data_IF_162033827952
#
_entry.id   IF_162033827952
#
_cell.length_a   1.000
_cell.length_b   1.000
_cell.length_c   1.000
_cell.angle_alpha   90.00
_cell.angle_beta   90.00
_cell.angle_gamma   90.00
#
_symmetry.space_group_name_H-M   'P 1'
#
loop_
_entity.id
_entity.type
_entity.pdbx_description
1 polymer ?
#
# COMPACT_ATOMS: atom_id res chain seq x y z
N UNK A 1 37.95 -38.50 9.54
CA UNK A 1 36.87 -37.32 10.35
C UNK A 1 37.71 -36.11 10.53
N UNK A 2 37.45 -35.49 9.65
CA UNK A 2 37.77 -33.71 9.10
C UNK A 2 36.60 -33.22 8.01
N UNK A 3 35.90 -34.15 7.63
CA UNK A 3 34.82 -32.96 6.73
C UNK A 3 33.09 -33.13 7.12
N UNK A 4 33.09 -33.20 8.51
CA UNK A 4 31.92 -33.34 8.88
C UNK A 4 31.14 -31.74 9.38
N UNK A 5 32.15 -31.04 9.49
CA UNK A 5 31.92 -30.05 10.29
C UNK A 5 31.46 -28.46 9.16
N UNK A 6 31.52 -28.89 8.19
CA UNK A 6 31.49 -28.21 6.77
C UNK A 6 29.77 -27.95 6.65
N UNK A 7 28.65 -28.80 6.99
CA UNK A 7 27.59 -28.88 6.83
C UNK A 7 26.29 -28.21 7.66
N UNK A 8 26.99 -27.42 8.65
CA UNK A 8 26.02 -26.69 9.55
C UNK A 8 26.24 -24.72 9.48
N UNK A 9 26.39 -24.59 8.47
CA UNK A 9 26.93 -23.08 8.22
C UNK A 9 24.96 -22.66 7.08
N UNK A 10 24.57 -23.85 6.41
CA UNK A 10 23.63 -23.60 5.73
C UNK A 10 22.15 -23.68 6.07
N UNK A 11 21.88 -23.42 7.26
CA UNK A 11 20.41 -23.32 8.09
C UNK A 11 20.55 -22.24 8.36
N UNK A 12 20.60 -20.99 7.55
CA UNK A 12 20.39 -19.60 7.94
C UNK A 12 18.61 -20.10 7.94
N UNK A 13 17.90 -19.64 8.59
CA UNK A 13 16.33 -19.21 8.76
C UNK A 13 16.24 -18.38 7.68
N UNK A 14 15.40 -18.01 6.71
CA UNK A 14 15.20 -16.92 5.85
C UNK A 14 14.01 -16.11 6.46
N UNK A 15 14.79 -15.41 8.01
CA UNK A 15 14.12 -14.23 8.80
C UNK A 15 13.65 -13.48 7.41
N UNK A 16 12.20 -12.81 8.19
CA UNK A 16 11.31 -12.26 6.66
C UNK A 16 12.32 -10.77 6.94
N UNK A 17 12.64 -10.49 5.85
CA UNK A 17 13.89 -9.17 6.06
C UNK A 17 12.38 -8.19 5.69
N UNK A 18 12.58 -7.56 6.75
CA UNK A 18 11.81 -6.24 7.07
C UNK A 18 12.14 -4.83 6.58
N UNK A 19 11.68 -4.42 5.35
CA UNK A 19 12.10 -3.30 5.04
C UNK A 19 12.34 -2.03 5.55
N UNK A 20 11.58 -2.08 6.67
CA UNK A 20 11.56 -0.98 7.29
C UNK A 20 12.59 -1.01 7.92
N UNK A 21 13.02 0.26 9.42
CA UNK A 21 14.13 0.33 10.33
C UNK A 21 13.57 -0.37 11.03
N UNK A 22 14.46 -0.53 12.37
CA UNK A 22 14.66 -1.10 13.86
C UNK A 22 13.19 -0.46 14.55
N UNK A 23 12.36 0.77 14.15
CA UNK A 23 11.03 0.88 14.39
C UNK A 23 10.09 1.03 13.77
N UNK A 24 10.42 -0.34 12.62
CA UNK A 24 9.10 -0.35 11.56
C UNK A 24 8.75 0.90 10.81
N UNK A 25 9.66 1.92 11.05
CA UNK A 25 9.39 3.54 10.40
C UNK A 25 10.22 2.78 8.81
N UNK A 26 9.24 3.24 7.67
CA UNK A 26 10.08 3.72 6.15
C UNK A 26 9.52 4.95 5.77
N UNK A 27 10.25 5.70 4.45
CA UNK A 27 10.50 6.59 3.67
C UNK A 27 9.11 6.66 2.89
N UNK A 28 8.10 7.39 3.05
CA UNK A 28 6.95 7.62 1.83
C UNK A 28 7.58 8.73 0.91
N UNK A 29 7.74 8.68 -0.31
CA UNK A 29 8.18 9.55 -1.31
C UNK A 29 6.57 9.98 -1.94
N UNK A 30 7.03 11.23 -2.68
CA UNK A 30 5.85 11.68 -3.05
C UNK A 30 4.56 12.06 -2.36
N UNK A 31 3.72 12.34 -3.05
CA UNK A 31 2.24 13.12 -2.51
C UNK A 31 1.33 11.98 -1.18
N UNK A 32 1.65 11.27 -1.07
CA UNK A 32 1.03 9.83 -0.09
C UNK A 32 1.66 10.77 1.83
N UNK A 33 2.83 11.39 1.26
CA UNK A 33 2.29 12.04 2.78
C UNK A 33 2.21 13.59 3.08
N UNK A 34 1.41 13.78 2.04
CA UNK A 34 0.61 15.08 2.27
C UNK A 34 -0.99 14.44 2.72
N UNK A 35 -1.45 15.72 3.75
CA UNK A 35 -2.72 15.53 4.52
C UNK A 35 -3.84 15.48 3.45
N UNK A 36 -4.69 14.99 4.32
CA UNK A 36 -6.07 14.32 3.20
C UNK A 36 -6.89 15.43 2.62
N UNK A 37 -6.76 16.95 3.80
CA UNK A 37 -7.44 18.02 3.24
C UNK A 37 -6.43 18.58 2.07
N UNK A 38 -5.37 18.19 1.94
CA UNK A 38 -4.67 18.75 0.64
C UNK A 38 -4.80 17.86 -0.80
N UNK A 39 -5.24 16.62 -0.57
CA UNK A 39 -5.69 15.58 -1.25
C UNK A 39 -6.89 15.91 -1.88
N UNK A 40 -8.00 16.30 -0.72
CA UNK A 40 -9.61 16.75 -1.24
C UNK A 40 -9.22 18.12 -1.97
N UNK A 41 -8.47 18.97 -1.52
CA UNK A 41 -8.41 19.99 -2.37
C UNK A 41 -7.94 19.83 -4.01
N UNK A 42 -6.84 18.77 -3.99
CA UNK A 42 -6.70 18.42 -5.57
C UNK A 42 -7.43 17.80 -6.41
N UNK A 43 -8.19 16.99 -5.79
CA UNK A 43 -9.74 16.49 -5.82
C UNK A 43 -10.84 17.46 -6.71
N UNK A 44 -10.75 18.45 -6.07
CA UNK A 44 -11.83 19.36 -6.62
C UNK A 44 -10.87 20.11 -7.60
N UNK A 45 -9.92 20.51 -7.46
CA UNK A 45 -8.97 21.24 -8.52
C UNK A 45 -8.73 20.36 -10.16
N UNK A 46 -8.50 19.52 -9.60
CA UNK A 46 -8.12 18.29 -11.00
C UNK A 46 -7.26 18.39 -11.67
N UNK A 47 -6.59 18.25 -12.66
CA UNK A 47 -5.26 18.10 -13.91
C UNK A 47 -4.14 17.94 -13.03
N UNK A 48 -3.17 18.18 -13.17
CA UNK A 48 -2.21 17.40 -12.86
C UNK A 48 -1.67 17.37 -11.12
N UNK A 49 -2.29 18.12 -10.83
CA UNK A 49 -2.29 18.04 -9.11
C UNK A 49 -3.47 16.63 -8.93
N UNK A 50 -4.83 16.43 -9.49
CA UNK A 50 -5.32 15.29 -8.91
C UNK A 50 -4.60 14.06 -9.89
N UNK A 51 -4.19 14.26 -11.31
CA UNK A 51 -3.13 12.94 -11.38
C UNK A 51 -1.90 12.54 -10.73
N UNK A 52 -1.32 13.26 -10.09
CA UNK A 52 -0.08 12.95 -9.04
C UNK A 52 -0.62 11.82 -7.96
N UNK A 53 -1.93 12.66 -7.19
CA UNK A 53 -2.15 11.28 -6.19
C UNK A 53 -2.61 10.47 -6.61
N UNK A 54 -3.23 10.05 -7.92
CA UNK A 54 -4.11 9.22 -8.86
C UNK A 54 -3.00 8.02 -9.08
N UNK A 55 -1.76 8.78 -9.48
CA UNK A 55 -0.52 7.71 -9.47
C UNK A 55 0.02 7.05 -8.80
N UNK A 56 0.21 7.92 -7.74
CA UNK A 56 0.63 8.11 -6.09
C UNK A 56 -0.42 6.36 -5.81
N UNK A 57 -1.66 6.78 -6.01
CA UNK A 57 -2.32 5.84 -5.64
C UNK A 57 -2.12 4.41 -5.99
N UNK A 58 -2.01 4.21 -7.57
CA UNK A 58 -2.17 3.37 -8.23
C UNK A 58 -1.06 2.63 -8.16
N UNK A 59 -0.11 3.20 -7.84
CA UNK A 59 1.26 3.09 -7.39
C UNK A 59 1.20 1.81 -6.05
N UNK A 60 1.19 2.56 -5.08
CA UNK A 60 0.90 1.57 -3.76
C UNK A 60 0.16 0.24 -3.73
N UNK A 61 -0.81 0.75 -4.69
CA UNK A 61 -1.88 -0.61 -4.90
C UNK A 61 -1.38 -1.97 -5.56
N UNK A 62 -0.64 -1.61 -6.59
CA UNK A 62 0.32 -2.24 -7.14
C UNK A 62 1.29 -2.59 -6.45
N UNK A 63 1.63 -1.90 -5.48
CA UNK A 63 2.85 -2.66 -4.51
C UNK A 63 2.19 -3.62 -3.85
N UNK A 64 1.01 -3.50 -3.25
CA UNK A 64 -0.26 -3.98 -2.37
C UNK A 64 -0.44 -5.34 -3.14
N UNK A 65 -0.74 -5.24 -4.18
CA UNK A 65 -1.06 -6.54 -5.25
C UNK A 65 0.27 -7.37 -4.96
N UNK A 66 1.30 -7.34 -5.43
CA UNK A 66 2.77 -7.81 -5.31
C UNK A 66 3.18 -8.47 -4.37
N UNK A 67 3.23 -7.85 -3.27
CA UNK A 67 3.63 -8.10 -1.86
C UNK A 67 2.27 -8.97 -0.93
N UNK A 68 0.99 -8.65 -1.40
CA UNK A 68 0.40 -9.27 -0.76
C UNK A 68 -0.35 -10.94 -0.60
N UNK A 69 0.32 -12.00 0.36
CA UNK A 69 -0.09 -13.41 -0.16
C UNK A 69 -1.61 -13.68 -0.64
N UNK A 70 -1.64 -14.42 -1.87
CA UNK A 70 -3.19 -14.44 -1.89
C UNK A 70 -4.04 -13.67 -2.97
N UNK A 71 -3.42 -12.39 -3.36
CA UNK A 71 -3.63 -11.67 -4.19
C UNK A 71 -3.35 -11.19 -5.33
N UNK A 72 -4.35 -11.00 -6.37
CA UNK A 72 -4.49 -10.63 -7.24
C UNK A 72 -4.37 -9.27 -7.85
N UNK A 73 -5.93 -8.60 -7.36
CA UNK A 73 -6.29 -7.53 -6.94
C UNK A 73 -7.57 -7.46 -5.59
N UNK A 74 -6.21 -6.14 -4.98
CA UNK A 74 -6.93 -5.64 -3.72
C UNK A 74 -8.13 -5.05 -3.65
N UNK A 75 -8.11 -4.55 -5.23
CA UNK A 75 -9.47 -3.69 -5.19
C UNK A 75 -10.50 -5.09 -5.28
N UNK A 76 -10.68 -5.90 -5.66
CA UNK A 76 -11.43 -7.19 -6.09
C UNK A 76 -12.59 -6.80 -6.86
N UNK A 77 -13.80 -6.39 -6.48
CA UNK A 77 -14.87 -6.25 -7.75
C UNK A 77 -15.15 -4.62 -7.47
N UNK A 78 -14.30 -3.97 -6.81
CA UNK A 78 -14.16 -2.27 -7.20
C UNK A 78 -13.26 -2.10 -7.97
N UNK A 79 -13.61 -1.16 -8.53
CA UNK A 79 -12.19 0.11 -9.51
C UNK A 79 -12.03 0.64 -8.57
N UNK A 80 -10.77 1.74 -9.39
CA UNK A 80 -9.47 3.03 -9.24
C UNK A 80 -10.88 3.79 -8.68
N UNK A 81 -12.23 4.25 -9.41
CA UNK A 81 -13.03 5.24 -9.11
C UNK A 81 -13.66 4.92 -8.08
N UNK A 82 -14.13 3.60 -7.29
CA UNK A 82 -14.43 3.20 -6.33
C UNK A 82 -13.35 3.73 -4.61
N UNK A 83 -12.04 3.03 -5.40
CA UNK A 83 -11.11 3.50 -4.19
C UNK A 83 -11.06 4.97 -4.30
N UNK A 84 -10.88 5.96 -4.87
CA UNK A 84 -10.79 6.91 -4.55
C UNK A 84 -11.71 8.04 -3.81
N UNK A 85 -13.02 7.42 -4.60
CA UNK A 85 -14.37 7.75 -3.88
C UNK A 85 -14.05 7.42 -2.22
N UNK A 86 -13.56 6.40 -2.13
CA UNK A 86 -13.77 5.51 -0.44
C UNK A 86 -12.53 6.74 0.47
N UNK A 87 -11.79 6.61 -0.65
CA UNK A 87 -10.61 7.88 0.20
C UNK A 87 -10.83 9.50 0.06
N UNK A 88 -11.94 10.04 -0.79
CA UNK A 88 -12.95 10.94 -0.75
C UNK A 88 -13.24 10.88 0.57
N UNK A 89 -14.15 10.11 0.86
CA UNK A 89 -14.96 9.89 2.15
C UNK A 89 -14.10 9.98 3.73
N UNK A 90 -12.91 8.91 3.73
CA UNK A 90 -11.97 8.84 4.99
C UNK A 90 -10.97 10.16 4.90
N UNK A 91 -11.16 10.69 3.63
CA UNK A 91 -10.05 12.24 3.86
C UNK A 91 -11.47 13.78 4.45
N UNK A 92 -12.47 13.17 3.82
CA UNK A 92 -13.53 14.07 4.46
C UNK A 92 -13.88 13.59 5.74
N UNK A 93 -13.77 13.03 6.82
CA UNK A 93 -13.68 12.80 7.76
C UNK A 93 -12.70 12.37 8.85
N UNK A 94 -11.27 12.46 8.20
CA UNK A 94 -9.79 12.65 8.79
C UNK A 94 -9.02 13.78 7.97
N UNK A 95 -9.17 14.77 8.35
CA UNK A 95 -8.40 15.65 7.12
C UNK A 95 -7.21 15.25 7.59
N UNK A 96 -6.65 15.46 8.38
CA UNK A 96 -5.11 15.54 9.51
C UNK A 96 -4.52 14.30 9.03
N UNK A 97 -5.15 12.76 8.53
CA UNK A 97 -4.47 11.92 8.14
C UNK A 97 -3.67 12.20 7.08
N UNK A 98 -2.56 11.37 6.76
CA UNK A 98 -2.22 11.43 5.43
C UNK A 98 -2.30 10.17 4.25
N UNK A 99 -2.33 10.88 3.10
CA UNK A 99 -3.29 9.73 2.06
C UNK A 99 -2.59 8.27 2.36
N UNK A 100 -1.14 8.30 2.80
CA UNK A 100 -0.59 6.94 2.97
C UNK A 100 -1.08 6.34 4.53
N UNK A 101 -1.74 7.33 5.32
CA UNK A 101 -2.41 6.68 6.34
C UNK A 101 -3.57 6.05 6.26
N UNK A 102 -4.51 6.47 5.27
CA UNK A 102 -5.50 6.68 4.18
C UNK A 102 -5.75 4.93 3.86
N UNK A 103 -4.83 4.63 2.99
CA UNK A 103 -4.80 3.31 2.65
C UNK A 103 -4.86 2.29 2.87
N UNK A 104 -4.10 1.87 4.11
CA UNK A 104 -4.45 0.98 5.43
C UNK A 104 -6.09 0.31 5.89
N UNK A 105 -6.64 1.65 5.81
CA UNK A 105 -8.07 1.38 6.33
C UNK A 105 -8.57 1.22 5.06
N UNK A 106 -8.31 1.90 4.16
CA UNK A 106 -9.33 1.21 2.65
C UNK A 106 -8.78 -0.15 2.72
N UNK A 107 -7.49 -0.49 2.65
CA UNK A 107 -7.56 -2.09 2.45
C UNK A 107 -8.06 -3.20 3.45
N UNK A 108 -8.17 -2.78 4.91
CA UNK A 108 -8.87 -3.34 5.92
C UNK A 108 -10.13 -3.78 5.42
N UNK A 109 -10.87 -3.08 4.41
CA UNK A 109 -12.47 -2.85 4.38
C UNK A 109 -12.05 -4.32 3.06
N UNK A 110 -11.68 -3.62 2.18
CA UNK A 110 -11.77 -4.11 0.35
C UNK A 110 -10.79 -6.07 0.76
N UNK A 111 -9.74 -6.18 2.11
CA UNK A 111 -8.88 -6.92 1.97
C UNK A 111 -10.23 -8.62 1.45
N UNK A 112 -11.11 -9.00 2.44
CA UNK A 112 -12.13 -9.98 2.27
C UNK A 112 -12.89 -10.04 0.94
N UNK A 113 -12.91 -8.93 0.20
CA UNK A 113 -13.08 -9.10 -0.90
C UNK A 113 -12.50 -9.16 -2.13
N UNK A 114 -11.09 -8.90 -1.96
CA UNK A 114 -10.01 -9.30 -3.29
C UNK A 114 -9.89 -10.73 -3.85
N UNK A 115 -9.57 -10.06 -5.03
CA UNK A 115 -9.43 -11.19 -5.96
C UNK A 115 -8.04 -12.00 -6.18
N UNK A 116 -8.22 -13.12 -5.79
CA UNK A 116 -7.22 -13.86 -5.26
C UNK A 116 -6.47 -14.31 -6.54
N UNK A 117 -6.84 -14.53 -7.50
CA UNK A 117 -6.14 -15.32 -8.93
C UNK A 117 -7.17 -14.36 -10.13
N UNK A 118 -6.00 -14.26 -11.14
CA UNK A 118 -6.04 -13.83 -12.37
C UNK A 118 -7.39 -14.83 -13.45
N UNK A 119 -8.58 -14.33 -13.50
CA UNK A 119 -9.74 -14.76 -14.15
C UNK A 119 -9.14 -14.88 -15.82
#
# INVERSE_FOLDING_TARGET
MKNALLCLLFLSPALPVLAADEHGLYWIYGVGRQNCSTYLEARKAGGFEEISYKNWIMGYLTSVNQSTPKTYDILGESDIQGALAWLDRHCEKYPADTIYMAMPNMMAVLYPQRRQKKE
#
